data_IF_296570619932
#
_entry.id   IF_296570619932
#
_cell.length_a   1.000
_cell.length_b   1.000
_cell.length_c   1.000
_cell.angle_alpha   90.00
_cell.angle_beta   90.00
_cell.angle_gamma   90.00
#
_symmetry.space_group_name_H-M   'P 1'
#
loop_
_entity.id
_entity.type
_entity.pdbx_description
1 polymer ?
#
# COMPACT_ATOMS: atom_id res chain seq x y z
N UNK A 1 -2.85 -4.76 10.67
CA UNK A 1 -3.69 -3.96 9.67
C UNK A 1 -3.39 -2.46 9.36
N UNK A 2 -2.92 -2.09 10.26
CA UNK A 2 -2.52 -0.03 9.87
C UNK A 2 -0.99 -0.25 9.39
N UNK A 3 -0.27 -1.29 9.55
CA UNK A 3 1.41 -0.98 8.80
C UNK A 3 0.82 -0.61 7.87
N UNK A 4 -0.10 -2.12 6.80
CA UNK A 4 -0.27 -2.27 5.91
C UNK A 4 -0.65 -1.12 4.86
N UNK A 5 -1.78 -0.64 5.11
CA UNK A 5 -2.36 0.57 5.09
C UNK A 5 -1.71 1.73 4.68
N UNK A 6 -0.52 1.88 5.46
CA UNK A 6 0.27 3.29 5.33
C UNK A 6 1.40 2.96 4.22
N UNK A 7 1.77 1.57 4.07
CA UNK A 7 3.17 1.18 3.05
C UNK A 7 2.02 1.29 1.79
N UNK A 8 0.40 1.52 1.93
CA UNK A 8 -0.55 1.30 0.30
C UNK A 8 -0.65 2.66 0.09
N UNK A 9 -0.52 3.34 1.37
CA UNK A 9 -0.85 5.09 1.11
C UNK A 9 0.65 5.63 0.20
N UNK A 10 1.60 5.02 0.72
CA UNK A 10 3.07 5.90 0.67
C UNK A 10 3.41 5.54 -0.46
N UNK A 11 2.75 4.16 -1.62
CA UNK A 11 3.29 4.28 -2.84
C UNK A 11 2.39 4.86 -3.76
N UNK A 12 1.04 4.90 -2.93
CA UNK A 12 -0.12 5.67 -3.78
C UNK A 12 -0.12 6.93 -4.34
N UNK A 13 0.02 7.79 -3.32
CA UNK A 13 1.22 8.89 -3.41
C UNK A 13 2.40 9.18 -4.60
N UNK A 14 3.27 7.71 -4.13
CA UNK A 14 4.51 7.96 -5.30
C UNK A 14 3.94 8.23 -6.88
N UNK A 15 2.61 7.14 -6.70
CA UNK A 15 2.11 6.99 -8.23
C UNK A 15 1.56 8.33 -8.49
N UNK A 16 1.07 9.22 -7.94
CA UNK A 16 0.50 9.94 -8.43
C UNK A 16 0.94 11.26 -8.62
N UNK A 17 2.59 11.64 -7.75
CA UNK A 17 3.21 12.50 -8.40
C UNK A 17 3.63 11.86 -9.45
N UNK A 18 4.40 10.70 -9.84
CA UNK A 18 5.08 10.42 -11.10
C UNK A 18 3.77 10.75 -12.22
N UNK A 19 2.46 10.19 -12.10
CA UNK A 19 2.01 10.62 -13.11
C UNK A 19 1.38 12.28 -13.21
N UNK A 20 1.00 12.92 -12.47
CA UNK A 20 0.91 14.30 -12.31
C UNK A 20 -0.61 14.99 -12.29
N UNK A 21 -1.68 13.38 -11.86
CA UNK A 21 -2.74 13.95 -11.86
C UNK A 21 -3.58 12.44 -10.84
N UNK A 22 -4.29 12.58 -9.63
CA UNK A 22 -4.37 11.73 -9.32
C UNK A 22 -5.81 10.75 -9.99
N UNK A 23 -6.27 11.26 -10.87
CA UNK A 23 -7.74 10.61 -11.29
C UNK A 23 -6.64 9.79 -12.84
N UNK A 24 -5.39 9.45 -13.23
CA UNK A 24 -4.99 8.75 -14.35
C UNK A 24 -4.07 7.83 -13.05
N UNK A 25 -3.62 8.47 -11.99
CA UNK A 25 -3.33 7.01 -11.20
C UNK A 25 -3.93 6.24 -10.83
N UNK A 26 -5.30 6.95 -10.12
CA UNK A 26 -6.26 5.77 -9.14
C UNK A 26 -6.65 4.75 -10.53
N UNK A 27 -6.92 4.90 -11.53
CA UNK A 27 -7.21 4.36 -12.67
C UNK A 27 -6.28 3.09 -12.83
N UNK A 28 -5.11 3.60 -12.54
CA UNK A 28 -3.89 2.50 -13.24
C UNK A 28 -3.66 1.52 -12.10
N UNK A 29 -3.86 1.89 -10.90
CA UNK A 29 -3.03 1.79 -9.49
C UNK A 29 -3.73 0.14 -10.03
N UNK A 30 -5.16 -0.52 -10.42
CA UNK A 30 -5.81 -1.79 -9.87
C UNK A 30 -5.24 -2.89 -11.25
N UNK A 31 -4.56 -2.25 -11.81
CA UNK A 31 -3.82 -3.13 -12.95
C UNK A 31 -2.64 -3.58 -12.33
N UNK A 32 -2.14 -3.00 -11.41
CA UNK A 32 -1.10 -3.18 -10.61
C UNK A 32 -1.10 -3.87 -9.48
N UNK A 33 -2.37 -3.47 -8.94
CA UNK A 33 -2.72 -4.53 -7.11
C UNK A 33 -3.52 -5.58 -7.46
N UNK A 34 -4.08 -5.98 -8.65
CA UNK A 34 -4.89 -6.92 -8.82
C UNK A 34 -4.10 -8.04 -8.74
N UNK A 35 -2.66 -8.04 -10.09
CA UNK A 35 -1.53 -8.95 -10.05
C UNK A 35 -0.85 -9.50 -8.62
N UNK A 36 -0.71 -8.08 -8.20
CA UNK A 36 -0.08 -8.12 -6.62
C UNK A 36 -0.53 -8.65 -5.36
N UNK A 37 -2.08 -9.02 -5.57
CA UNK A 37 -3.11 -9.42 -4.74
C UNK A 37 -2.62 -11.15 -4.98
N UNK A 38 -2.84 -11.35 -5.91
CA UNK A 38 -3.58 -12.78 -7.03
C UNK A 38 -2.15 -13.88 -6.19
N UNK A 39 -1.07 -13.33 -6.99
CA UNK A 39 0.39 -13.75 -6.80
C UNK A 39 0.63 -13.65 -5.03
N UNK A 40 0.04 -12.88 -4.40
CA UNK A 40 0.38 -12.44 -3.02
C UNK A 40 -0.06 -13.80 -2.06
N UNK A 41 -0.73 -15.00 -2.33
CA UNK A 41 -1.59 -15.70 -1.47
C UNK A 41 -2.90 -15.60 -1.30
N UNK A 42 -3.19 -14.48 -1.98
CA UNK A 42 -4.75 -14.29 -1.38
C UNK A 42 -5.58 -15.19 -2.23
N UNK A 43 -5.24 -14.96 -3.74
CA UNK A 43 -6.63 -15.95 -4.46
C UNK A 43 -5.57 -17.61 -4.89
N UNK A 44 -4.20 -17.47 -4.78
CA UNK A 44 -3.80 -18.64 -5.27
C UNK A 44 -2.48 -19.22 -4.33
N UNK A 45 -2.91 -20.42 -3.84
CA UNK A 45 -1.65 -20.54 -2.90
C UNK A 45 -0.34 -19.95 -3.13
N UNK A 46 1.00 -19.62 -2.64
CA UNK A 46 2.27 -19.40 -3.34
C UNK A 46 3.06 -20.93 -3.25
N UNK A 47 3.14 -21.77 -2.75
CA UNK A 47 3.75 -23.43 -3.11
C UNK A 47 3.16 -23.73 -4.22
N UNK A 48 1.87 -23.73 -4.55
CA UNK A 48 1.87 -24.07 -5.95
C UNK A 48 2.24 -23.17 -7.37
N UNK A 49 2.82 -22.33 -6.83
CA UNK A 49 3.27 -21.38 -8.02
C UNK A 49 4.32 -21.14 -9.09
N UNK A 50 4.30 -21.33 -10.28
CA UNK A 50 5.80 -21.91 -10.51
C UNK A 50 7.06 -20.42 -9.87
N UNK A 51 8.07 -21.03 -10.37
CA UNK A 51 9.24 -20.70 -9.75
C UNK A 51 9.61 -19.08 -10.60
N UNK A 52 9.08 -18.68 -11.78
CA UNK A 52 9.35 -17.41 -12.36
C UNK A 52 8.50 -16.61 -11.86
N UNK A 53 7.49 -16.88 -10.87
CA UNK A 53 6.25 -15.61 -10.14
C UNK A 53 6.80 -15.75 -8.84
N UNK A 54 7.79 -16.26 -8.25
CA UNK A 54 8.34 -15.98 -7.05
C UNK A 54 8.80 -14.35 -6.70
N UNK A 55 9.21 -13.92 -7.64
CA UNK A 55 9.92 -12.64 -7.27
C UNK A 55 8.35 -11.60 -7.38
N UNK A 56 7.66 -11.66 -7.79
CA UNK A 56 6.38 -10.78 -7.83
C UNK A 56 5.85 -11.22 -6.01
N UNK A 57 5.91 -12.00 -5.74
CA UNK A 57 5.23 -12.98 -4.08
C UNK A 57 6.33 -11.47 -3.06
N UNK A 58 7.97 -11.59 -3.19
CA UNK A 58 8.78 -10.92 -2.50
C UNK A 58 8.55 -9.01 -2.80
N UNK A 59 8.08 -9.10 -3.87
CA UNK A 59 7.61 -7.29 -4.06
C UNK A 59 6.42 -6.99 -3.70
N UNK A 60 5.70 -7.88 -2.87
CA UNK A 60 4.68 -7.49 -2.75
C UNK A 60 4.51 -7.43 -1.86
N UNK A 61 3.82 -6.21 -1.13
CA UNK A 61 3.48 -5.64 0.51
C UNK A 61 2.23 -6.38 0.74
N UNK A 62 1.63 -6.64 -0.43
CA UNK A 62 -0.21 -7.44 0.16
C UNK A 62 0.51 -9.03 0.19
N UNK A 63 1.20 -9.33 0.00
CA UNK A 63 1.87 -10.78 0.22
C UNK A 63 2.26 -11.12 1.84
N UNK A 64 3.02 -10.13 2.34
CA UNK A 64 3.89 -10.46 3.75
C UNK A 64 2.34 -9.89 4.47
N UNK A 65 1.20 -8.78 4.37
CA UNK A 65 0.75 -8.10 4.89
C UNK A 65 -0.73 -10.02 4.92
N UNK A 66 -0.89 -9.89 4.05
CA UNK A 66 -2.15 -11.50 4.58
C UNK A 66 -1.52 -12.18 4.96
N UNK A 67 -0.71 -12.85 4.63
CA UNK A 67 0.49 -13.85 5.42
C UNK A 67 0.17 -13.23 7.48
N UNK A 68 0.67 -12.04 7.79
CA UNK A 68 0.75 -11.35 8.53
C UNK A 68 -0.99 -11.41 9.31
N UNK A 69 -1.92 -10.98 8.87
CA UNK A 69 -3.07 -10.97 9.31
C UNK A 69 -3.83 -12.73 9.22
N UNK A 70 -3.06 -13.40 8.17
CA UNK A 70 -3.92 -14.82 8.52
C UNK A 70 -3.46 -15.35 9.69
N UNK A 71 -1.75 -15.44 9.96
CA UNK A 71 -1.21 -15.78 11.40
C UNK A 71 -2.14 -14.99 12.41
N UNK A 72 -2.36 -13.73 12.75
CA UNK A 72 -2.87 -12.96 13.49
C UNK A 72 -4.26 -13.49 13.90
N UNK A 73 -5.14 -13.84 12.64
CA UNK A 73 -6.75 -14.64 13.06
C UNK A 73 -6.49 -16.01 13.61
N UNK A 74 -5.91 -16.93 12.68
CA UNK A 74 -5.94 -18.27 12.83
C UNK A 74 -5.22 -18.86 13.82
N UNK A 75 -4.09 -18.19 14.32
CA UNK A 75 -3.27 -18.84 15.49
C UNK A 75 -3.75 -18.80 16.68
N UNK A 76 -4.57 -18.29 17.20
CA UNK A 76 -5.63 -18.70 18.21
C UNK A 76 -6.63 -19.36 18.17
N UNK A 77 -6.83 -20.23 17.09
CA UNK A 77 -8.25 -20.86 16.84
C UNK A 77 -7.70 -22.15 17.11
N UNK A 78 -8.05 -22.83 18.60
CA UNK A 78 -7.48 -24.44 18.55
C UNK A 78 -8.34 -25.52 17.87
N UNK A 79 -9.75 -24.72 17.84
CA UNK A 79 -11.13 -25.32 17.19
C UNK A 79 -12.09 -25.13 16.34
N UNK A 80 -12.34 -25.22 15.18
CA UNK A 80 -13.56 -24.78 14.22
C UNK A 80 -14.43 -26.04 14.49
N UNK A 81 -15.51 -25.54 15.00
CA UNK A 81 -17.07 -26.69 14.52
C UNK A 81 -17.26 -27.00 13.19
N UNK A 82 -18.13 -27.87 13.17
CA UNK A 82 -18.37 -28.21 11.96
C UNK A 82 -18.00 -29.46 11.00
N UNK A 83 -16.89 -30.31 11.08
CA UNK A 83 -16.79 -31.13 10.71
C UNK A 83 -17.20 -32.29 11.65
N UNK A 84 -18.88 -33.27 10.90
CA UNK A 84 -19.70 -33.77 11.30
C UNK A 84 -19.50 -34.66 10.36
N UNK A 85 -18.96 -35.99 10.16
CA UNK A 85 -19.24 -37.20 9.68
C UNK A 85 -18.67 -37.71 8.54
N UNK A 86 -17.69 -38.36 8.47
CA UNK A 86 -16.62 -39.45 7.38
C UNK A 86 -17.25 -39.79 6.08
N UNK A 87 -18.39 -38.62 5.59
CA UNK A 87 -18.59 -39.04 4.34
C UNK A 87 -18.61 -38.10 3.36
N UNK A 88 -18.03 -37.90 2.59
CA UNK A 88 -17.57 -36.88 1.34
C UNK A 88 -16.06 -36.01 1.43
N UNK A 89 -15.39 -36.65 0.75
CA UNK A 89 -14.15 -35.63 -0.42
C UNK A 89 -13.65 -34.36 0.21
N UNK A 90 -13.88 -33.84 1.08
CA UNK A 90 -14.20 -32.63 1.58
C UNK A 90 -13.04 -31.81 2.10
N UNK A 91 -12.22 -30.81 1.90
CA UNK A 91 -10.76 -30.40 3.19
C UNK A 91 -11.48 -30.24 4.36
N UNK A 92 -11.69 -30.45 5.03
CA UNK A 92 -11.93 -30.38 6.70
C UNK A 92 -11.28 -29.79 7.59
N UNK A 93 -11.12 -28.47 7.88
CA UNK A 93 -10.16 -27.92 8.55
C UNK A 93 -10.70 -28.09 10.34
N UNK A 94 -10.00 -28.68 11.05
CA UNK A 94 -10.43 -28.50 12.44
C UNK A 94 -9.91 -27.61 13.52
N UNK A 95 -8.44 -27.31 12.95
CA UNK A 95 -7.76 -25.65 13.36
C UNK A 95 -7.28 -25.09 13.01
N UNK A 96 -7.07 -23.68 13.48
CA UNK A 96 -6.56 -22.49 12.66
C UNK A 96 -4.93 -23.02 11.99
N UNK A 97 -4.33 -23.72 12.61
CA UNK A 97 -3.39 -24.27 11.91
C UNK A 97 -3.40 -24.86 10.93
N UNK A 98 -4.60 -25.67 10.97
CA UNK A 98 -5.03 -26.53 9.41
C UNK A 98 -5.16 -25.38 8.28
N UNK A 99 -5.56 -24.29 8.69
CA UNK A 99 -6.33 -23.49 7.89
C UNK A 99 -4.75 -22.83 7.45
N UNK A 100 -3.85 -22.13 7.99
CA UNK A 100 -2.37 -21.62 7.96
C UNK A 100 -1.71 -22.79 6.73
N UNK A 101 -1.60 -24.02 7.17
CA UNK A 101 -1.46 -24.67 6.49
C UNK A 101 -1.73 -24.89 5.40
N UNK A 102 -2.70 -25.18 4.88
CA UNK A 102 -3.86 -25.32 3.61
C UNK A 102 -3.13 -23.86 2.62
N UNK A 103 -2.60 -22.34 3.39
CA UNK A 103 -2.66 -21.26 2.90
C UNK A 103 -0.98 -21.32 2.60
N UNK A 104 -0.15 -22.08 2.92
CA UNK A 104 1.23 -22.58 3.40
C UNK A 104 1.62 -21.30 4.16
N UNK A 105 1.28 -20.67 4.87
CA UNK A 105 1.77 -20.00 5.76
C UNK A 105 2.30 -20.41 7.19
N UNK A 106 3.39 -19.97 7.50
CA UNK A 106 3.86 -20.66 8.99
C UNK A 106 4.32 -19.58 10.00
N UNK A 107 3.45 -19.69 10.99
CA UNK A 107 3.35 -18.72 12.43
C UNK A 107 5.22 -17.77 12.58
N UNK A 108 5.95 -18.73 12.30
CA UNK A 108 7.64 -18.42 12.66
C UNK A 108 7.40 -17.19 11.40
N UNK A 109 6.90 -17.24 11.06
CA UNK A 109 7.42 -15.98 9.73
C UNK A 109 6.71 -14.65 9.91
N UNK A 110 6.05 -14.17 10.85
CA UNK A 110 4.94 -13.22 11.37
C UNK A 110 6.41 -12.61 11.68
N UNK A 111 7.22 -12.42 12.40
CA UNK A 111 8.24 -11.47 12.58
C UNK A 111 9.08 -11.10 11.61
N UNK A 112 9.44 -12.07 10.46
CA UNK A 112 10.13 -11.71 9.21
C UNK A 112 9.32 -10.83 8.25
N UNK A 113 7.85 -11.19 8.48
CA UNK A 113 7.20 -9.93 7.23
C UNK A 113 6.51 -8.96 8.24
N UNK A 114 6.47 -8.60 9.16
CA UNK A 114 6.68 -7.58 9.85
C UNK A 114 7.70 -6.82 9.71
N UNK A 115 9.13 -7.68 9.65
CA UNK A 115 10.41 -6.46 9.76
C UNK A 115 10.33 -6.12 7.91
N UNK A 116 10.16 -6.73 7.03
CA UNK A 116 9.96 -6.90 5.88
C UNK A 116 9.12 -5.32 5.21
N UNK A 117 7.49 -5.36 5.95
CA UNK A 117 6.77 -4.69 5.49
C UNK A 117 7.46 -3.00 6.40
N UNK A 118 7.80 -3.22 7.66
CA UNK A 118 8.58 -1.76 8.53
C UNK A 118 9.93 -1.71 7.11
N UNK A 119 10.69 -2.60 6.56
CA UNK A 119 11.69 -2.05 5.86
C UNK A 119 11.29 -1.58 4.51
N UNK A 120 10.42 -1.89 3.84
CA UNK A 120 9.40 -1.32 2.83
C UNK A 120 8.99 0.15 3.51
N UNK A 121 8.37 0.62 4.13
CA UNK A 121 8.21 1.87 4.38
C UNK A 121 9.18 2.58 4.79
N UNK A 122 10.27 2.33 5.42
CA UNK A 122 11.17 3.30 5.66
C UNK A 122 12.24 3.39 4.05
N UNK A 123 12.20 2.31 3.56
CA UNK A 123 12.79 2.49 1.65
C UNK A 123 11.48 3.90 1.15
N UNK A 124 10.20 3.45 0.98
CA UNK A 124 9.14 4.52 0.51
C UNK A 124 9.48 5.69 0.93
N UNK A 125 9.91 5.99 2.37
CA UNK A 125 10.15 7.28 3.17
C UNK A 125 11.24 7.68 2.54
N UNK A 126 12.53 6.91 2.17
CA UNK A 126 13.24 7.66 1.84
C UNK A 126 13.51 8.12 0.24
N UNK A 127 12.84 7.36 -0.52
CA UNK A 127 13.05 7.35 -1.84
C UNK A 127 11.85 9.04 -2.01
N UNK A 128 11.05 9.23 -1.22
CA UNK A 128 9.96 10.39 -1.10
C UNK A 128 10.96 11.49 -0.44
N UNK A 129 11.96 11.16 0.57
CA UNK A 129 12.97 12.35 0.87
C UNK A 129 13.22 13.08 -0.54
N UNK A 130 14.08 12.02 -1.29
CA UNK A 130 15.16 12.29 -2.57
C UNK A 130 14.37 13.25 -3.71
N UNK A 131 13.33 12.53 -3.52
CA UNK A 131 11.88 13.28 -4.70
C UNK A 131 11.64 14.68 -4.37
N UNK A 132 10.92 14.58 -3.05
CA UNK A 132 11.11 16.04 -2.29
C UNK A 132 12.38 16.72 -2.19
N UNK A 133 13.31 16.64 -1.85
CA UNK A 133 14.21 17.61 -2.58
C UNK A 133 14.50 18.25 -3.66
N UNK A 134 14.51 17.07 -4.77
CA UNK A 134 14.71 17.50 -6.19
C UNK A 134 13.73 18.60 -6.62
N UNK A 135 12.56 18.58 -6.10
CA UNK A 135 10.92 19.07 -6.16
C UNK A 135 10.97 20.42 -5.49
N UNK A 136 11.99 20.52 -3.91
CA UNK A 136 11.96 21.80 -3.66
C UNK A 136 12.53 22.37 -3.99
N UNK A 137 13.72 21.97 -4.85
CA UNK A 137 15.18 22.44 -5.53
C UNK A 137 14.51 23.51 -6.60
N UNK A 138 13.46 22.58 -7.82
CA UNK A 138 12.64 23.57 -8.91
C UNK A 138 11.72 24.65 -8.05
N UNK A 139 11.39 24.68 -6.83
CA UNK A 139 10.09 25.41 -6.85
C UNK A 139 11.34 26.87 -5.90
N UNK A 140 12.02 26.59 -5.76
CA UNK A 140 13.00 27.71 -5.45
C UNK A 140 12.84 29.36 -6.35
N UNK A 141 12.11 28.89 -7.77
CA UNK A 141 12.05 29.84 -8.48
C UNK A 141 10.78 30.59 -8.80
N UNK A 142 9.97 30.26 -7.52
CA UNK A 142 8.41 31.17 -7.13
C UNK A 142 8.27 31.27 -6.22
N UNK A 143 6.98 32.17 -5.80
CA UNK A 143 6.69 32.79 -4.70
C UNK A 143 6.23 31.89 -3.76
N UNK A 144 6.73 31.20 -3.10
CA UNK A 144 6.17 30.09 -2.02
C UNK A 144 6.74 30.67 -1.09
N UNK A 145 7.40 31.44 -0.59
CA UNK A 145 7.82 31.43 0.97
C UNK A 145 7.03 31.76 2.40
N UNK A 146 5.71 31.93 2.00
CA UNK A 146 4.51 32.10 3.08
C UNK A 146 4.15 31.35 4.05
N UNK A 147 3.88 29.70 3.70
CA UNK A 147 3.00 28.80 4.30
C UNK A 147 4.04 28.15 5.30
N UNK A 148 5.54 28.14 5.24
CA UNK A 148 6.49 27.10 5.85
C UNK A 148 6.24 27.48 7.26
N UNK A 149 6.14 28.17 7.67
CA UNK A 149 6.84 28.92 8.64
C UNK A 149 5.95 28.40 10.23
N UNK A 150 4.84 27.39 10.30
CA UNK A 150 3.25 27.34 10.97
C UNK A 150 3.65 25.98 11.55
N UNK A 151 4.24 25.12 10.73
CA UNK A 151 3.61 23.68 11.41
C UNK A 151 4.60 22.63 11.65
N UNK A 152 5.94 23.78 12.07
CA UNK A 152 7.03 22.36 13.03
C UNK A 152 6.97 22.04 14.07
N UNK A 153 5.80 22.28 14.59
CA UNK A 153 5.59 22.44 16.01
C UNK A 153 4.78 21.40 17.05
N UNK A 154 3.97 20.28 16.33
CA UNK A 154 3.17 19.30 16.68
C UNK A 154 3.39 17.61 16.37
N UNK A 155 4.15 17.10 17.65
CA UNK A 155 4.33 16.39 17.68
C UNK A 155 4.09 14.89 17.31
N UNK A 156 2.27 15.27 16.95
CA UNK A 156 1.10 14.32 16.60
C UNK A 156 0.62 14.24 14.85
N UNK A 157 1.24 14.78 14.23
CA UNK A 157 0.73 15.08 13.19
C UNK A 157 0.60 13.75 12.07
N UNK A 158 -0.56 13.02 12.01
CA UNK A 158 -0.68 12.07 11.51
C UNK A 158 0.36 12.11 9.58
N UNK A 159 0.93 10.93 9.25
CA UNK A 159 1.71 10.78 8.07
C UNK A 159 0.74 11.30 7.22
N UNK A 160 -0.31 10.75 6.66
CA UNK A 160 -1.65 11.62 5.92
C UNK A 160 -0.89 13.44 5.70
N UNK A 161 -0.90 13.82 6.71
CA UNK A 161 -1.41 14.95 6.22
C UNK A 161 -0.16 15.63 5.66
N UNK A 162 1.04 15.21 6.48
CA UNK A 162 2.26 16.01 5.27
C UNK A 162 2.23 14.94 3.95
N UNK A 163 1.53 14.29 3.47
CA UNK A 163 1.74 13.95 2.36
C UNK A 163 0.60 14.25 1.33
N UNK A 164 -0.10 14.70 1.93
CA UNK A 164 -1.72 15.12 1.09
C UNK A 164 -0.89 16.78 0.64
N UNK A 165 -0.87 17.51 1.39
CA UNK A 165 -0.32 19.10 0.95
C UNK A 165 0.56 19.12 0.31
N UNK A 166 1.41 18.29 0.16
CA UNK A 166 2.78 18.69 -1.18
C UNK A 166 2.29 18.06 -2.35
N UNK A 167 1.27 16.55 -2.50
CA UNK A 167 0.95 16.58 -3.95
C UNK A 167 -0.20 17.41 -4.19
N UNK A 168 -1.06 17.77 -3.67
CA UNK A 168 -2.16 18.46 -3.75
C UNK A 168 -1.78 19.55 -4.35
N UNK A 169 -0.20 20.34 -4.16
CA UNK A 169 0.17 21.73 -4.51
C UNK A 169 1.18 21.17 -5.90
N UNK A 170 0.99 20.20 -5.88
CA UNK A 170 1.51 19.70 -7.98
C UNK A 170 0.04 19.40 -8.45
N UNK A 171 -1.09 19.07 -7.98
CA UNK A 171 -2.76 19.01 -8.50
C UNK A 171 -3.25 20.30 -8.79
N UNK A 172 -2.85 21.40 -7.55
CA UNK A 172 -3.39 22.51 -8.09
C UNK A 172 -2.29 23.74 -8.43
N UNK A 173 -1.41 22.65 -8.74
CA UNK A 173 -0.99 23.13 -9.74
C UNK A 173 -0.53 23.73 -11.50
N UNK A 174 -1.60 22.62 -11.73
CA UNK A 174 -2.38 22.91 -13.20
C UNK A 174 -3.65 24.15 -12.61
N UNK A 175 -2.77 25.19 -13.33
CA UNK A 175 -3.74 26.49 -13.35
C UNK A 175 -5.15 26.02 -13.79
N UNK A 176 -6.52 26.24 -13.25
CA UNK A 176 -7.61 26.33 -13.83
C UNK A 176 -7.44 27.59 -14.79
N UNK A 177 -7.11 27.37 -16.28
CA UNK A 177 -7.05 27.53 -17.46
C UNK A 177 -8.09 28.98 -17.25
N UNK A 178 -7.56 30.07 -16.62
CA UNK A 178 -8.14 31.22 -16.58
C UNK A 178 -8.85 32.03 -18.09
N UNK A 179 -9.53 31.13 -18.87
CA UNK A 179 -9.95 31.80 -19.96
C UNK A 179 -10.77 33.61 -19.07
N UNK A 180 -10.17 34.62 -19.79
CA UNK A 180 -10.59 36.01 -19.40
C UNK A 180 -11.97 36.30 -19.83
N UNK A 181 -13.19 36.00 -19.06
CA UNK A 181 -14.57 36.03 -19.58
C UNK A 181 -14.57 37.54 -20.51
N UNK A 182 -13.96 37.75 -21.53
CA UNK A 182 -14.02 39.10 -21.42
C UNK A 182 -14.46 38.89 -23.78
N UNK A 183 -15.24 37.60 -23.76
CA UNK A 183 -15.55 37.42 -25.39
C UNK A 183 -17.24 37.32 -25.31
N UNK A 184 -17.50 37.10 -24.37
CA UNK A 184 -19.21 36.56 -24.14
C UNK A 184 -20.16 38.11 -23.96
N UNK A 185 -19.72 39.43 -24.50
CA UNK A 185 -20.49 39.74 -24.63
C UNK A 185 -20.62 40.76 -25.88
N UNK A 186 -20.98 40.48 -26.95
CA UNK A 186 -21.21 40.88 -28.51
C UNK A 186 -23.22 40.43 -28.45
#
# INVERSE_FOLDING_TARGET
MIIIINVAISIGYAIACIFGKASLALAILPIFVVPLLAFGGFYINVSSLPPYFYPLKYLSYFAYGFETVAINEWSRVDQIGGCLTTTNTTQCYRTGEDVLHSLSFDENNLYWNLLWLFVMIVVALFHKIEELGFVAIDKEKGPVHTALRRFFFLPYVPIEHVVFEFCAAELVGVEPKYRPFKNYIA
#
